data_IF_851450790530
#
_entry.id   IF_851450790530
#
_cell.length_a   1.000
_cell.length_b   1.000
_cell.length_c   1.000
_cell.angle_alpha   90.00
_cell.angle_beta   90.00
_cell.angle_gamma   90.00
#
_symmetry.space_group_name_H-M   'P 1'
#
loop_
_entity.id
_entity.type
_entity.pdbx_description
1 polymer ?
#
# COMPACT_ATOMS: atom_id res chain seq x y z
N UNK A 1 36.43 4.40 6.38
CA UNK A 1 35.37 3.40 6.54
C UNK A 1 34.36 4.03 7.83
N UNK A 2 33.74 4.27 7.87
CA UNK A 2 32.76 4.22 8.86
C UNK A 2 31.78 3.60 9.74
N UNK A 3 32.32 3.36 10.77
CA UNK A 3 31.42 2.03 11.66
C UNK A 3 30.02 1.86 11.45
N UNK A 4 29.18 1.31 11.01
CA UNK A 4 27.69 1.31 11.01
C UNK A 4 27.17 1.37 12.63
N UNK A 5 25.86 2.10 12.78
CA UNK A 5 25.48 2.13 14.00
C UNK A 5 25.67 0.96 14.99
N UNK A 6 26.03 0.99 15.84
CA UNK A 6 26.34 -0.28 17.05
C UNK A 6 24.82 -0.30 18.13
N UNK A 7 24.13 -1.12 18.03
CA UNK A 7 22.56 -1.49 18.92
C UNK A 7 23.24 -1.03 20.55
N UNK A 8 22.59 0.04 20.55
CA UNK A 8 22.69 0.71 22.30
C UNK A 8 23.60 1.86 22.07
N UNK A 9 23.77 3.07 21.04
CA UNK A 9 24.17 4.10 20.74
C UNK A 9 23.49 5.15 21.11
N UNK A 10 23.21 6.47 21.84
CA UNK A 10 22.27 7.31 21.87
C UNK A 10 22.63 7.75 20.54
N UNK A 11 21.49 8.20 20.26
CA UNK A 11 21.18 8.81 19.09
C UNK A 11 21.78 10.34 18.38
N UNK A 12 22.99 10.13 18.10
CA UNK A 12 24.05 11.57 18.10
C UNK A 12 23.85 12.72 17.03
N UNK A 13 22.33 12.41 16.50
CA UNK A 13 22.04 13.23 15.28
C UNK A 13 20.77 12.99 14.63
N UNK A 14 20.45 13.42 13.77
CA UNK A 14 18.90 13.48 12.34
C UNK A 14 17.38 14.44 13.47
N UNK A 15 16.89 14.02 13.21
CA UNK A 15 15.40 14.21 13.46
C UNK A 15 15.04 13.97 15.18
N UNK A 16 14.46 14.90 16.36
CA UNK A 16 14.13 14.07 17.33
C UNK A 16 13.29 13.46 17.26
N UNK A 17 13.33 12.52 18.13
CA UNK A 17 12.30 11.28 18.51
C UNK A 17 10.74 11.75 19.19
N UNK A 18 9.80 11.83 18.50
CA UNK A 18 8.79 12.74 18.65
C UNK A 18 8.99 13.75 18.39
N UNK A 19 9.76 14.43 17.23
CA UNK A 19 9.68 15.74 16.36
C UNK A 19 7.95 15.68 15.67
N UNK A 20 7.06 16.47 15.98
CA UNK A 20 5.96 16.55 14.82
C UNK A 20 6.39 16.73 13.51
N UNK A 21 5.89 15.61 12.94
CA UNK A 21 5.65 15.83 10.98
C UNK A 21 5.27 17.41 10.88
N UNK A 22 5.73 18.23 10.19
CA UNK A 22 4.75 19.60 10.15
C UNK A 22 3.64 19.27 8.95
N UNK A 23 3.61 18.07 8.47
CA UNK A 23 2.52 17.84 7.44
C UNK A 23 1.30 17.17 8.44
N UNK A 24 1.55 16.75 9.64
CA UNK A 24 0.66 15.71 10.25
C UNK A 24 -0.92 16.41 10.21
N UNK A 25 -0.81 17.92 10.50
CA UNK A 25 -2.61 18.59 10.74
C UNK A 25 -2.94 17.90 9.85
N UNK A 26 -2.31 18.53 8.91
CA UNK A 26 -3.00 18.75 7.09
C UNK A 26 -3.55 17.41 6.58
N UNK A 27 -2.86 15.89 6.94
CA UNK A 27 -2.92 14.71 7.10
C UNK A 27 -4.01 14.11 7.68
N UNK A 28 -4.03 14.69 9.18
CA UNK A 28 -5.07 14.41 9.47
C UNK A 28 -7.16 15.31 9.67
N UNK A 29 -6.79 16.36 8.70
CA UNK A 29 -7.76 17.23 8.83
C UNK A 29 -8.31 16.52 7.55
N UNK A 30 -7.64 16.13 6.16
CA UNK A 30 -8.06 15.55 5.20
C UNK A 30 -8.27 14.05 5.61
N UNK A 31 -7.93 13.34 6.57
CA UNK A 31 -8.85 11.40 7.12
C UNK A 31 -9.58 11.78 7.38
N UNK A 32 -10.04 12.75 7.80
CA UNK A 32 -11.24 13.29 8.69
C UNK A 32 -11.73 13.64 8.02
N UNK A 33 -12.06 14.64 7.26
CA UNK A 33 -12.56 14.89 6.12
C UNK A 33 -13.22 14.02 5.11
N UNK A 34 -12.57 13.06 4.73
CA UNK A 34 -12.86 12.14 4.28
C UNK A 34 -13.61 10.82 4.62
N UNK A 35 -13.55 10.71 6.12
CA UNK A 35 -14.26 9.60 6.91
C UNK A 35 -15.44 10.75 6.77
N UNK A 36 -15.75 11.66 7.36
CA UNK A 36 -16.98 12.25 7.38
C UNK A 36 -18.08 12.55 6.40
N UNK A 37 -17.39 12.74 4.94
CA UNK A 37 -18.46 13.06 4.00
C UNK A 37 -18.09 11.22 2.81
N UNK A 38 -18.35 9.98 3.77
CA UNK A 38 -18.20 9.08 3.02
C UNK A 38 -19.51 8.64 2.67
N UNK A 39 -20.57 9.10 3.52
CA UNK A 39 -21.93 8.67 3.29
C UNK A 39 -22.36 9.43 2.30
N UNK A 40 -21.74 11.01 2.00
CA UNK A 40 -22.59 11.67 0.65
C UNK A 40 -21.50 11.05 -0.40
N UNK A 41 -20.69 10.60 -0.36
CA UNK A 41 -19.55 9.92 -1.66
C UNK A 41 -20.36 8.51 -1.95
N UNK A 42 -20.80 7.64 -0.73
CA UNK A 42 -21.48 6.66 -1.55
C UNK A 42 -22.86 7.17 -2.12
N UNK A 43 -23.59 7.79 -1.73
CA UNK A 43 -24.84 8.78 -2.50
C UNK A 43 -24.79 9.30 -3.66
N UNK A 44 -23.25 10.34 -3.91
CA UNK A 44 -23.20 10.73 -5.12
C UNK A 44 -22.48 9.71 -6.09
N UNK A 45 -21.68 8.22 -5.79
CA UNK A 45 -21.16 6.98 -6.90
C UNK A 45 -22.10 6.59 -7.22
N UNK A 46 -23.03 6.15 -6.34
CA UNK A 46 -24.79 5.62 -6.77
C UNK A 46 -25.33 6.38 -7.97
N UNK A 47 -25.40 7.68 -8.33
CA UNK A 47 -25.53 8.28 -9.05
C UNK A 47 -24.52 8.45 -10.54
N UNK A 48 -23.61 8.30 -10.26
CA UNK A 48 -22.63 8.43 -11.54
C UNK A 48 -23.24 7.23 -12.60
N UNK A 49 -23.00 7.85 -13.46
CA UNK A 49 -22.97 7.40 -14.95
C UNK A 49 -21.83 5.94 -14.53
N UNK A 50 -22.12 4.70 -15.65
CA UNK A 50 -21.50 3.40 -15.46
C UNK A 50 -19.81 3.71 -15.28
N UNK A 51 -19.59 4.27 -16.83
CA UNK A 51 -18.12 4.75 -17.14
C UNK A 51 -17.43 5.39 -15.75
N UNK A 52 -17.97 6.20 -14.99
CA UNK A 52 -17.50 6.69 -14.31
C UNK A 52 -17.48 6.02 -13.03
N UNK A 53 -18.51 5.60 -12.58
CA UNK A 53 -18.63 4.68 -11.49
C UNK A 53 -17.30 3.43 -11.44
N UNK A 54 -16.89 2.59 -12.75
CA UNK A 54 -16.29 1.71 -12.66
C UNK A 54 -14.24 3.24 -13.03
N UNK A 55 -14.34 4.03 -13.23
CA UNK A 55 -12.98 4.73 -12.88
C UNK A 55 -13.10 5.04 -11.55
N UNK A 56 -13.65 5.53 -10.92
CA UNK A 56 -13.46 5.55 -9.39
C UNK A 56 -13.37 4.57 -8.62
N UNK A 57 -13.66 3.35 -8.96
CA UNK A 57 -13.76 1.99 -8.40
C UNK A 57 -12.10 1.85 -8.89
N UNK A 58 -12.11 1.97 -9.79
CA UNK A 58 -10.85 1.22 -10.71
C UNK A 58 -9.55 1.76 -9.26
N UNK A 59 -9.68 3.23 -9.67
CA UNK A 59 -8.61 3.86 -8.57
C UNK A 59 -8.77 3.93 -6.91
N UNK A 60 -9.61 3.46 -6.83
CA UNK A 60 -9.92 3.10 -5.17
C UNK A 60 -9.26 1.77 -5.12
N UNK A 61 -9.48 0.90 -5.96
CA UNK A 61 -8.43 -0.18 -6.19
C UNK A 61 -6.94 -0.24 -6.23
N UNK A 62 -6.49 0.62 -6.22
CA UNK A 62 -5.17 0.78 -6.14
C UNK A 62 -4.39 1.06 -4.69
N UNK A 63 -5.41 1.58 -3.95
CA UNK A 63 -4.83 1.17 -2.55
C UNK A 63 -5.11 0.25 -1.83
N UNK A 64 -6.04 -0.60 -1.98
CA UNK A 64 -6.46 -1.83 -1.21
C UNK A 64 -5.70 -3.12 -1.76
N UNK A 65 -5.50 -3.19 -3.49
CA UNK A 65 -4.54 -4.15 -3.68
C UNK A 65 -3.48 -3.89 -3.85
N UNK A 66 -2.42 -4.50 -3.65
CA UNK A 66 -1.09 -4.38 -4.42
C UNK A 66 -1.32 -4.52 -5.96
N UNK A 67 -0.63 -3.29 -6.34
CA UNK A 67 -0.59 -3.20 -7.67
C UNK A 67 0.45 -4.19 -8.53
N UNK A 68 0.37 -5.02 -8.81
CA UNK A 68 1.19 -6.23 -9.42
C UNK A 68 2.73 -5.36 -10.25
N UNK A 69 3.46 -4.93 -9.36
CA UNK A 69 4.81 -4.21 -10.25
C UNK A 69 5.02 -5.83 -11.02
N UNK A 70 5.35 -4.74 -12.56
CA UNK A 70 5.66 -5.49 -13.38
C UNK A 70 6.75 -6.68 -13.24
N UNK A 71 6.91 -8.10 -13.20
CA UNK A 71 7.87 -8.67 -12.80
C UNK A 71 8.77 -8.27 -14.37
N UNK A 72 9.69 -8.44 -13.61
CA UNK A 72 11.40 -7.78 -14.35
C UNK A 72 11.59 -8.84 -14.04
N UNK A 73 11.79 -9.54 -15.32
CA UNK A 73 12.38 -10.81 -15.74
C UNK A 73 13.48 -11.20 -15.03
N UNK A 74 14.18 -10.10 -14.88
CA UNK A 74 15.80 -9.83 -14.69
C UNK A 74 15.77 -10.77 -12.91
N UNK A 75 15.15 -10.86 -12.38
CA UNK A 75 15.40 -12.11 -10.95
C UNK A 75 14.71 -13.43 -11.26
N UNK A 76 14.67 -13.57 -12.19
CA UNK A 76 14.58 -15.05 -12.80
C UNK A 76 15.37 -15.69 -12.76
N UNK A 77 16.71 -15.70 -12.69
CA UNK A 77 18.30 -16.22 -12.50
C UNK A 77 18.64 -17.15 -11.30
N UNK A 78 17.88 -16.81 -10.17
CA UNK A 78 18.04 -18.05 -9.12
C UNK A 78 16.73 -18.62 -8.77
N UNK A 79 16.67 -19.42 -9.71
CA UNK A 79 15.74 -20.91 -9.37
C UNK A 79 15.73 -20.96 -8.33
N UNK A 80 14.49 -21.48 -7.65
CA UNK A 80 13.92 -22.67 -6.85
C UNK A 80 12.34 -22.61 -7.70
N UNK A 81 12.49 -23.23 -8.85
CA UNK A 81 11.66 -24.33 -9.48
C UNK A 81 10.16 -23.43 -9.50
N UNK A 82 9.81 -23.95 -10.86
CA UNK A 82 8.39 -23.60 -11.07
C UNK A 82 7.05 -24.24 -10.47
N UNK A 83 7.74 -25.41 -10.36
CA UNK A 83 7.59 -26.52 -9.36
C UNK A 83 7.26 -25.84 -8.02
N UNK A 84 7.91 -24.95 -7.41
CA UNK A 84 7.14 -24.40 -6.31
C UNK A 84 5.72 -23.36 -6.01
N UNK A 85 6.29 -22.47 -6.82
CA UNK A 85 5.09 -21.40 -7.46
C UNK A 85 3.99 -22.23 -7.77
N UNK A 86 3.47 -23.61 -8.91
CA UNK A 86 2.07 -24.97 -8.86
C UNK A 86 1.78 -24.83 -7.46
N UNK A 87 3.04 -25.48 -6.78
CA UNK A 87 2.43 -26.05 -5.61
C UNK A 87 1.74 -25.04 -4.97
N UNK A 88 2.06 -23.83 -4.14
CA UNK A 88 1.40 -22.70 -3.85
C UNK A 88 -0.21 -22.56 -4.58
N UNK A 89 0.13 -22.09 -6.16
CA UNK A 89 -1.12 -22.20 -6.14
C UNK A 89 -2.59 -22.93 -6.55
N UNK A 90 -2.15 -24.41 -6.11
CA UNK A 90 -2.84 -25.77 -5.91
C UNK A 90 -3.43 -25.68 -4.56
N UNK A 91 -2.74 -24.84 -3.61
CA UNK A 91 -3.14 -24.83 -2.21
C UNK A 91 -4.33 -24.21 -2.09
N UNK A 92 -4.48 -22.67 -2.88
CA UNK A 92 -5.76 -21.77 -2.83
C UNK A 92 -6.68 -22.24 -3.42
N UNK A 93 -6.44 -23.39 -4.35
CA UNK A 93 -8.19 -23.68 -4.89
C UNK A 93 -8.75 -24.94 -4.00
N UNK A 94 -7.97 -25.71 -3.01
CA UNK A 94 -9.10 -26.31 -2.59
C UNK A 94 -9.81 -25.75 -0.80
N UNK A 95 -9.00 -24.56 -1.00
CA UNK A 95 -9.94 -23.93 0.71
C UNK A 95 -10.95 -23.48 0.50
N UNK A 96 -11.69 -23.59 -1.11
CA UNK A 96 -13.50 -23.63 -0.89
C UNK A 96 -14.11 -24.85 -1.23
#
# INVERSE_FOLDING_TARGET
>A
MGKGFENGHMKMGGREKGTRNKNTEIKNFFRDFVIDNQEEFKKAFLKLKDKDKCAVYLKASEFVVPKVSSIKFEDAKNTNSAIELLKVAASYKQKK
#
